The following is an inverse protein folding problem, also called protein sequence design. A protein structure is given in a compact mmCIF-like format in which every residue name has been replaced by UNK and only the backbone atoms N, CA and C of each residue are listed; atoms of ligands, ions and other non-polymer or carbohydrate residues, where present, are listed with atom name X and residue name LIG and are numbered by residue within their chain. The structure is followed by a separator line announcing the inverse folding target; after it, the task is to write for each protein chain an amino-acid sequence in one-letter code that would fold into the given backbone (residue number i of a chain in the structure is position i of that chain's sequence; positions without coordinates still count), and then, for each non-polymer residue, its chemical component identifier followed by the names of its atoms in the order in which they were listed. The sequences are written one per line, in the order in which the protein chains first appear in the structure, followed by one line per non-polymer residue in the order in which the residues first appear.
data_IF_148260783215
#
_entry.id   IF_148260783215
#
_cell.length_a   1.000
_cell.length_b   1.000
_cell.length_c   1.000
_cell.angle_alpha   90.00
_cell.angle_beta   90.00
_cell.angle_gamma   90.00
#
_symmetry.space_group_name_H-M   'P 1'
#
loop_
_entity.id
_entity.type
_entity.pdbx_description
1 polymer ?
#
# COMPACT_ATOMS: atom_id res chain seq x y z
N UNK A 1 19.53 13.26 -15.43
CA UNK A 1 18.34 13.41 -15.53
C UNK A 1 18.11 14.07 -14.35
N UNK A 2 16.44 14.99 -13.95
CA UNK A 2 16.19 16.11 -12.96
C UNK A 2 15.28 14.51 -12.49
N UNK A 3 15.59 14.57 -10.91
CA UNK A 3 14.61 13.60 -9.83
C UNK A 3 12.85 14.35 -10.42
N UNK A 4 13.49 15.98 -10.35
CA UNK A 4 11.81 17.03 -9.92
C UNK A 4 11.84 17.59 -11.58
N UNK A 5 10.33 17.82 -11.66
CA UNK A 5 9.70 18.67 -12.86
C UNK A 5 9.25 19.81 -12.29
N UNK A 6 8.84 20.06 -11.65
CA UNK A 6 8.23 21.16 -11.07
C UNK A 6 6.91 21.54 -11.38
N UNK A 7 6.34 20.24 -12.36
CA UNK A 7 4.97 20.15 -12.86
C UNK A 7 3.94 20.28 -11.87
N UNK A 8 4.19 19.96 -10.85
CA UNK A 8 3.12 19.90 -9.65
C UNK A 8 2.88 21.21 -8.95
N UNK A 9 4.08 22.34 -8.88
CA UNK A 9 3.64 23.63 -8.53
C UNK A 9 2.57 24.42 -8.62
N UNK A 10 2.04 23.95 -9.47
CA UNK A 10 0.39 24.90 -9.54
C UNK A 10 -0.87 23.86 -8.73
N UNK A 11 -0.64 23.11 -8.04
CA UNK A 11 -1.32 22.13 -7.35
C UNK A 11 -1.63 20.70 -8.38
N UNK A 12 -1.26 20.21 -9.51
CA UNK A 12 -2.39 19.64 -10.26
C UNK A 12 -0.96 18.32 -10.33
N UNK A 13 -1.51 17.23 -10.86
CA UNK A 13 -0.44 16.21 -11.02
C UNK A 13 -0.80 15.76 -12.22
N UNK A 14 -0.34 14.77 -12.68
CA UNK A 14 -0.26 13.75 -13.78
C UNK A 14 -1.08 12.35 -13.41
N UNK A 15 -1.79 11.69 -13.34
CA UNK A 15 -2.28 9.71 -13.70
C UNK A 15 -1.14 9.62 -14.11
N UNK A 16 -1.18 8.09 -14.04
CA UNK A 16 -0.16 6.71 -15.00
C UNK A 16 -0.77 7.00 -16.59
N UNK A 17 -2.00 7.40 -16.45
CA UNK A 17 -2.77 7.66 -17.91
C UNK A 17 -2.73 9.08 -18.50
N UNK A 18 -1.55 9.75 -17.90
CA UNK A 18 -0.75 11.20 -18.55
C UNK A 18 -1.82 11.99 -18.30
N UNK A 19 -3.02 12.06 -17.64
CA UNK A 19 -4.17 12.77 -17.68
C UNK A 19 -3.67 13.45 -16.07
N UNK A 20 -3.74 14.93 -16.65
CA UNK A 20 -3.30 15.81 -15.58
C UNK A 20 -4.67 16.43 -14.61
N UNK A 21 -5.00 16.25 -13.32
CA UNK A 21 -5.90 16.36 -12.16
C UNK A 21 -5.53 17.58 -11.02
N UNK A 22 -6.06 17.77 -10.45
CA UNK A 22 -6.25 18.70 -8.83
C UNK A 22 -5.64 18.00 -8.09
N UNK A 23 -4.54 18.12 -7.52
CA UNK A 23 -4.26 17.40 -6.14
C UNK A 23 -5.01 17.28 -4.84
N UNK A 24 -6.25 17.62 -5.36
CA UNK A 24 -7.25 17.72 -3.92
C UNK A 24 -8.21 16.88 -4.45
N UNK A 25 -8.31 16.40 -5.84
CA UNK A 25 -8.78 15.17 -6.30
C UNK A 25 -9.39 14.09 -5.73
N UNK A 26 -10.25 13.29 -5.19
CA UNK A 26 -10.40 11.82 -4.60
C UNK A 26 -9.85 11.37 -5.14
N UNK A 27 -9.77 10.64 -6.18
CA UNK A 27 -8.90 9.34 -6.06
C UNK A 27 -7.34 9.87 -5.72
N UNK A 28 -7.06 11.36 -6.24
CA UNK A 28 -5.81 11.38 -5.68
C UNK A 28 -5.34 10.87 -4.02
N UNK A 29 -6.46 11.74 -3.41
CA UNK A 29 -6.21 11.36 -1.96
C UNK A 29 -6.02 9.82 -1.46
N UNK A 30 -7.04 8.98 -2.63
CA UNK A 30 -7.28 7.72 -2.61
C UNK A 30 -5.80 7.38 -2.07
N UNK A 31 -5.70 7.54 -3.54
CA UNK A 31 -3.91 7.08 -3.67
C UNK A 31 -2.90 7.59 -2.63
N UNK A 32 -2.78 8.97 -2.13
CA UNK A 32 -1.61 9.00 -1.01
C UNK A 32 -2.21 8.52 -0.29
N UNK A 33 -3.61 8.02 0.58
CA UNK A 33 -3.36 7.39 1.54
C UNK A 33 -2.96 6.14 1.25
N UNK A 34 -2.57 5.55 0.36
CA UNK A 34 -2.87 4.26 -0.02
C UNK A 34 -1.23 4.35 0.33
N UNK A 35 -0.87 5.23 -0.08
CA UNK A 35 1.00 5.07 -0.19
C UNK A 35 1.46 5.87 1.25
N UNK A 36 0.79 6.21 1.82
CA UNK A 36 0.74 6.57 3.18
C UNK A 36 0.68 5.40 4.67
N UNK A 37 -0.47 4.50 4.22
CA UNK A 37 -0.20 3.28 4.71
C UNK A 37 0.79 2.27 4.25
N UNK A 38 1.34 2.41 2.91
CA UNK A 38 2.42 1.40 2.76
C UNK A 38 3.70 1.95 3.39
N UNK A 39 3.88 2.87 3.40
CA UNK A 39 4.73 3.34 4.20
C UNK A 39 5.14 3.03 5.75
N UNK A 40 3.73 3.16 6.14
CA UNK A 40 3.29 2.87 7.51
C UNK A 40 3.48 0.96 7.56
N UNK A 41 3.06 0.40 6.99
CA UNK A 41 3.46 -1.21 7.06
C UNK A 41 4.82 -1.74 6.86
N UNK A 42 5.57 -0.69 5.77
CA UNK A 42 7.05 -0.98 5.82
C UNK A 42 7.91 -0.88 7.13
N UNK A 43 7.44 0.42 8.11
CA UNK A 43 7.94 0.91 9.15
C UNK A 43 7.78 -0.18 10.43
N UNK A 44 6.23 -1.23 10.25
CA UNK A 44 6.13 -2.17 11.28
C UNK A 44 7.15 -3.12 10.98
N UNK A 45 7.06 -3.49 9.55
CA UNK A 45 7.93 -5.11 9.23
C UNK A 45 9.39 -4.80 9.62
N UNK A 46 9.96 -3.35 10.13
CA UNK A 46 11.50 -2.84 10.61
C UNK A 46 11.28 -3.30 12.05
N UNK A 47 10.25 -3.23 12.48
CA UNK A 47 9.97 -3.63 13.87
C UNK A 47 9.61 -4.87 14.29
N UNK A 48 9.15 -5.96 13.56
CA UNK A 48 8.88 -6.45 13.12
C UNK A 48 10.06 -7.91 12.99
N UNK A 49 11.01 -7.73 12.34
CA UNK A 49 12.09 -8.48 11.60
C UNK A 49 12.91 -7.90 12.88
N UNK A 50 13.41 -7.15 13.92
CA UNK A 50 13.83 -6.85 14.70
C UNK A 50 13.69 -7.37 16.14
N UNK A 51 12.21 -8.17 16.26
CA UNK A 51 11.92 -8.19 17.53
C UNK A 51 12.20 -9.75 17.94
N UNK A 52 12.74 -10.00 16.70
CA UNK A 52 13.60 -11.66 16.91
C UNK A 52 12.67 -12.99 17.85
N UNK A 53 11.45 -12.50 17.69
CA UNK A 53 10.18 -13.34 18.08
C UNK A 53 10.28 -14.65 16.57
N UNK A 54 9.69 -15.75 17.06
CA UNK A 54 9.67 -17.23 16.09
C UNK A 54 9.03 -16.71 14.57
N UNK A 55 7.53 -15.97 15.32
CA UNK A 55 6.34 -15.46 14.33
C UNK A 55 6.80 -14.22 13.37
N UNK A 56 8.34 -14.01 13.84
CA UNK A 56 8.63 -13.00 12.88
C UNK A 56 8.68 -12.76 11.43
N UNK A 57 9.62 -13.73 11.38
CA UNK A 57 9.77 -13.94 9.45
C UNK A 57 8.26 -14.51 8.80
N UNK A 58 6.89 -14.92 9.33
CA UNK A 58 6.12 -15.28 9.10
C UNK A 58 5.45 -13.99 8.89
N UNK A 59 5.09 -13.37 9.30
CA UNK A 59 4.53 -11.64 9.65
C UNK A 59 4.98 -10.84 8.96
N UNK A 60 6.60 -10.34 8.46
CA UNK A 60 7.12 -10.17 7.94
C UNK A 60 6.95 -10.31 6.44
N UNK A 61 6.64 -11.44 5.89
CA UNK A 61 6.18 -12.22 4.37
C UNK A 61 4.94 -11.70 4.41
N UNK A 62 4.18 -11.89 5.33
CA UNK A 62 2.43 -11.41 4.63
C UNK A 62 2.80 -9.86 5.13
N UNK A 63 3.17 -9.29 5.35
CA UNK A 63 3.31 -7.91 5.28
C UNK A 63 4.03 -7.38 3.83
N UNK A 64 4.92 -7.92 3.57
CA UNK A 64 5.60 -7.77 2.47
C UNK A 64 4.44 -8.25 1.24
N UNK A 65 3.72 -9.23 1.60
CA UNK A 65 2.64 -8.86 0.48
C UNK A 65 1.76 -8.11 0.46
N UNK A 66 1.31 -7.98 1.77
CA UNK A 66 0.48 -6.54 1.50
C UNK A 66 0.77 -4.99 1.01
N UNK A 67 2.37 -5.05 1.23
CA UNK A 67 2.67 -3.41 0.62
C UNK A 67 2.88 -3.82 -0.92
N UNK A 68 2.81 -4.96 -1.47
CA UNK A 68 2.76 -5.50 -2.92
C UNK A 68 1.30 -5.33 -3.38
N UNK A 69 0.38 -5.43 -2.60
CA UNK A 69 -1.27 -4.97 -3.15
C UNK A 69 -1.48 -3.43 -2.77
N UNK A 70 -0.87 -3.32 -1.68
CA UNK A 70 -1.40 -1.66 -1.45
C UNK A 70 -0.74 -0.65 -2.91
N UNK A 71 0.54 -1.15 -3.40
CA UNK A 71 1.25 -0.90 -4.54
C UNK A 71 0.10 -1.04 -5.44
N UNK A 72 -0.08 -2.15 -5.97
CA UNK A 72 -1.20 -2.32 -6.84
C UNK A 72 -2.09 -1.52 -6.77
N UNK A 73 -3.29 -1.39 -5.83
CA UNK A 73 -4.05 -0.33 -5.74
C UNK A 73 -3.33 0.88 -5.81
N UNK A 74 -2.58 1.35 -5.40
CA UNK A 74 -2.21 2.72 -5.62
C UNK A 74 -1.77 2.80 -7.55
N UNK A 75 -1.47 1.87 -8.32
CA UNK A 75 -1.50 1.78 -9.86
C UNK A 75 -2.95 2.35 -10.24
N UNK A 76 -4.15 1.12 -9.72
CA UNK A 76 -5.49 1.04 -10.33
C UNK A 76 -5.72 2.64 -10.18
N UNK A 77 -5.41 3.34 -8.55
CA UNK A 77 -5.90 4.48 -8.07
C UNK A 77 -5.62 5.61 -8.97
N UNK A 78 -4.12 5.13 -9.62
CA UNK A 78 -3.34 5.95 -10.46
C UNK A 78 -3.55 6.04 -11.81
N UNK A 79 -4.92 5.51 -11.75
CA UNK A 79 -5.47 5.35 -13.79
C UNK A 79 -4.79 3.90 -14.70
N UNK A 80 -4.00 3.49 -14.03
CA UNK A 80 -3.40 2.37 -15.04
C UNK A 80 -4.04 0.96 -15.60
N UNK A 81 -3.96 0.26 -15.97
CA UNK A 81 -5.16 -0.63 -17.00
C UNK A 81 -4.67 -1.79 -16.14
N UNK A 82 -3.98 -2.02 -15.10
CA UNK A 82 -4.07 -2.95 -13.28
C UNK A 82 -5.00 -3.39 -12.88
N UNK A 83 -5.24 -4.30 -12.95
CA UNK A 83 -6.81 -5.13 -11.88
C UNK A 83 -6.39 -5.15 -10.72
N UNK A 84 -7.30 -4.66 -9.81
CA UNK A 84 -6.78 -4.85 -8.44
C UNK A 84 -7.39 -6.36 -7.98
N UNK A 85 -6.88 -7.90 -7.62
CA UNK A 85 -7.27 -9.01 -7.42
C UNK A 85 -8.23 -8.49 -5.87
N UNK A 86 -9.41 -8.95 -6.16
CA UNK A 86 -10.49 -8.43 -5.05
C UNK A 86 -10.15 -9.55 -3.97
N UNK A 87 -9.36 -10.86 -4.74
CA UNK A 87 -9.52 -12.43 -3.52
C UNK A 87 -8.13 -11.58 -2.24
N UNK A 88 -7.16 -10.50 -2.84
CA UNK A 88 -7.05 -10.03 -1.98
C UNK A 88 -7.22 -9.68 -0.35
N UNK A 89 -8.43 -9.15 -0.23
CA UNK A 89 -9.27 -8.69 0.77
C UNK A 89 -9.26 -9.75 1.84
N UNK A 90 -10.05 -11.11 1.09
CA UNK A 90 -10.60 -12.63 1.81
C UNK A 90 -9.04 -13.22 2.10
N UNK A 91 -7.98 -13.07 1.74
CA UNK A 91 -6.54 -13.22 1.71
C UNK A 91 -6.07 -12.59 3.40
N UNK A 92 -6.04 -11.58 3.32
CA UNK A 92 -5.84 -10.44 4.62
C UNK A 92 -7.21 -11.24 5.71
N UNK A 93 -8.11 -10.61 5.42
CA UNK A 93 -9.09 -11.69 6.72
C UNK A 93 -8.76 -12.98 7.21
N UNK A 94 -8.57 -13.91 6.53
CA UNK A 94 -8.03 -15.17 6.60
C UNK A 94 -6.63 -15.31 7.44
N UNK A 95 -5.89 -13.95 7.56
CA UNK A 95 -5.08 -14.42 8.50
C UNK A 95 -5.06 -13.57 9.39
N UNK A 96 -6.38 -12.85 9.05
CA UNK A 96 -6.46 -11.67 10.89
C UNK A 96 -7.12 -12.97 11.61
N UNK A 97 -8.11 -13.53 10.82
CA UNK A 97 -8.86 -14.92 11.94
C UNK A 97 -7.98 -15.56 12.42
N UNK A 98 -7.20 -15.79 11.72
CA UNK A 98 -5.82 -17.14 12.21
C UNK A 98 -5.19 -16.52 13.47
N UNK A 99 -4.59 -15.36 13.18
CA UNK A 99 -4.06 -14.35 14.29
C UNK A 99 -4.79 -14.73 15.22
N UNK A 100 -6.12 -13.96 14.98
CA UNK A 100 -6.98 -13.85 16.64
C UNK A 100 -7.28 -15.07 17.19
N UNK A 101 -7.61 -16.56 16.03
CA UNK A 101 -7.48 -17.34 17.28
C UNK A 101 -6.62 -18.21 18.22
N UNK A 102 -5.42 -17.46 17.63
CA UNK A 102 -4.24 -17.81 18.89
C UNK A 102 -4.02 -17.04 19.84
N UNK A 103 -4.99 -15.64 19.45
CA UNK A 103 -5.06 -14.45 20.81
C UNK A 103 -6.07 -14.98 21.69
N UNK A 104 -7.28 -15.37 21.51
CA UNK A 104 -8.41 -15.93 22.20
C UNK A 104 -8.38 -17.16 22.98
N UNK A 105 -7.03 -17.47 23.86
CA UNK A 105 -6.81 -18.60 24.56
C UNK A 105 -7.76 -18.13 26.35
#
# INVERSE_FOLDING_TARGET
MKIYTKSGDKGRTSLATGKRVSKSDSRLEAYGTADELNSYVGLLRSEVVGCGAEWAQNVDKQLGWLQNRLFDLGAVLAGSDMVFAAESVGKVEGWIDEMQGELEE
#
